data_IF_796844675904
#
_entry.id   IF_796844675904
#
_cell.length_a   1.000
_cell.length_b   1.000
_cell.length_c   1.000
_cell.angle_alpha   90.00
_cell.angle_beta   90.00
_cell.angle_gamma   90.00
#
_symmetry.space_group_name_H-M   'P 1'
#
loop_
_entity.id
_entity.type
_entity.pdbx_description
1 polymer ?
#
# COMPACT_ATOMS: atom_id res chain seq x y z
N UNK A 1 17.80 -16.02 12.62
CA UNK A 1 15.91 -15.73 12.76
C UNK A 1 16.17 -14.28 11.30
N UNK A 2 15.07 -15.32 10.26
CA UNK A 2 15.63 -14.72 8.93
C UNK A 2 14.98 -13.54 9.12
N UNK A 3 15.55 -12.50 8.10
CA UNK A 3 14.95 -11.12 7.76
C UNK A 3 14.61 -11.42 6.41
N UNK A 4 12.63 -11.93 6.26
CA UNK A 4 12.49 -11.90 5.02
C UNK A 4 12.54 -11.06 3.84
N UNK A 5 12.88 -11.30 2.79
CA UNK A 5 13.09 -10.47 1.56
C UNK A 5 11.76 -9.24 1.09
N UNK A 6 11.65 -8.07 1.90
CA UNK A 6 10.95 -6.89 1.52
C UNK A 6 10.66 -6.89 0.29
N UNK A 7 9.81 -7.33 -0.79
CA UNK A 7 9.52 -6.91 -2.08
C UNK A 7 8.97 -5.94 -2.51
N UNK A 8 9.87 -4.79 -2.44
CA UNK A 8 9.27 -3.27 -2.62
C UNK A 8 7.85 -2.70 -1.92
N UNK A 9 7.52 -3.43 -0.81
CA UNK A 9 6.22 -3.51 0.24
C UNK A 9 6.83 -1.72 1.37
N UNK A 10 6.16 -0.94 0.69
CA UNK A 10 6.90 0.29 1.29
C UNK A 10 5.53 -0.43 2.58
N UNK A 11 5.77 -0.40 3.90
CA UNK A 11 5.07 -0.54 5.04
C UNK A 11 5.91 0.87 6.16
N UNK A 12 4.79 0.89 7.06
CA UNK A 12 5.26 2.22 8.22
C UNK A 12 4.20 1.47 9.01
N UNK A 13 5.10 1.25 10.30
CA UNK A 13 4.67 0.98 11.47
C UNK A 13 5.12 1.37 12.92
N UNK A 14 3.70 1.80 13.54
CA UNK A 14 4.20 2.43 15.40
C UNK A 14 3.44 1.16 16.14
N UNK A 15 4.74 1.26 16.94
CA UNK A 15 4.20 1.10 18.18
C UNK A 15 3.98 1.55 19.75
N UNK A 16 3.24 1.44 20.51
CA UNK A 16 3.41 1.87 21.40
C UNK A 16 2.83 0.77 22.77
N UNK A 17 3.40 1.11 23.88
CA UNK A 17 2.70 0.48 25.04
C UNK A 17 2.69 1.26 26.22
N UNK A 18 1.76 1.32 26.93
CA UNK A 18 1.98 2.12 28.40
C UNK A 18 1.57 1.29 29.60
N UNK A 19 1.80 1.63 30.44
CA UNK A 19 1.28 1.26 31.88
C UNK A 19 0.91 2.47 32.68
N UNK A 20 -0.06 2.34 33.34
CA UNK A 20 -0.77 3.53 34.18
C UNK A 20 -0.59 2.48 35.74
N UNK A 21 -0.16 3.58 36.91
CA UNK A 21 -0.54 3.46 38.32
C UNK A 21 -1.88 3.34 38.57
N UNK A 22 -2.19 3.16 39.52
CA UNK A 22 -3.89 3.41 40.65
C UNK A 22 -3.93 5.01 39.80
N UNK A 23 -4.93 5.11 39.84
CA UNK A 23 -5.57 6.38 39.34
C UNK A 23 -4.44 7.07 38.04
N UNK A 24 -3.80 6.43 37.84
CA UNK A 24 -2.87 7.07 36.27
C UNK A 24 -3.62 7.08 35.26
N UNK A 25 -4.03 8.00 34.02
CA UNK A 25 -4.15 8.01 33.04
C UNK A 25 -3.16 8.69 31.88
N UNK A 26 -2.99 7.85 30.44
CA UNK A 26 -2.28 7.99 29.57
C UNK A 26 -3.05 8.22 28.09
N UNK A 27 -2.80 8.85 27.81
CA UNK A 27 -3.52 8.83 25.88
C UNK A 27 -1.89 8.42 24.55
N UNK A 28 -2.39 7.69 23.87
CA UNK A 28 -1.58 7.14 23.17
C UNK A 28 -2.20 7.45 21.54
N UNK A 29 -1.43 8.30 21.00
CA UNK A 29 -1.38 8.11 19.79
C UNK A 29 -0.32 7.84 18.70
N UNK A 30 -1.29 6.71 17.83
CA UNK A 30 0.07 6.35 16.72
C UNK A 30 -0.65 6.73 15.41
N UNK A 31 0.27 7.06 14.61
CA UNK A 31 0.06 7.43 13.26
C UNK A 31 1.05 6.63 12.34
N UNK A 32 1.20 5.84 11.45
CA UNK A 32 1.75 5.08 10.53
C UNK A 32 1.23 5.64 9.06
N UNK A 33 2.01 5.80 8.57
CA UNK A 33 1.90 7.00 6.89
C UNK A 33 2.69 6.10 5.89
N UNK A 34 2.34 5.94 4.78
CA UNK A 34 3.25 5.28 4.19
C UNK A 34 3.91 6.36 2.74
N UNK A 35 5.14 6.35 3.11
CA UNK A 35 5.91 7.48 2.32
C UNK A 35 5.60 7.96 0.83
N UNK A 36 4.73 7.08 -0.24
CA UNK A 36 4.83 7.43 -1.35
C UNK A 36 3.08 7.17 -1.78
N UNK A 37 2.29 6.90 -0.76
CA UNK A 37 0.75 7.05 -0.39
C UNK A 37 0.32 7.69 -0.05
N UNK A 38 -1.27 8.18 -0.17
CA UNK A 38 -2.28 8.40 0.87
C UNK A 38 -2.57 7.64 2.01
N UNK A 39 -2.55 6.33 1.94
CA UNK A 39 -2.23 5.44 2.82
C UNK A 39 -1.75 5.87 4.10
N UNK A 40 -3.14 5.91 5.19
CA UNK A 40 -2.58 6.39 6.63
C UNK A 40 -3.51 5.63 7.09
N UNK A 41 -2.91 4.99 8.50
CA UNK A 41 -3.58 4.82 9.38
C UNK A 41 -3.45 5.70 11.07
N UNK A 42 -4.21 5.96 11.64
CA UNK A 42 -4.21 6.42 12.60
C UNK A 42 -5.21 6.11 13.64
N UNK A 43 -5.06 5.75 15.59
CA UNK A 43 -5.53 5.40 16.26
C UNK A 43 -5.28 6.22 17.66
N UNK A 44 -6.24 6.39 18.19
CA UNK A 44 -6.08 7.20 19.75
C UNK A 44 -6.55 6.14 20.43
N UNK A 45 -5.73 5.97 21.74
CA UNK A 45 -6.02 4.59 23.01
C UNK A 45 -6.34 5.64 24.24
N UNK A 46 -6.87 5.99 25.05
CA UNK A 46 -7.20 6.22 26.11
C UNK A 46 -6.95 5.15 27.18
N UNK A 47 -6.13 5.47 28.22
CA UNK A 47 -5.72 4.15 29.21
C UNK A 47 -6.34 5.17 30.69
N UNK A 48 -7.07 4.64 31.46
CA UNK A 48 -7.65 5.10 32.24
C UNK A 48 -7.24 3.67 33.52
N UNK A 49 -6.32 3.77 34.37
CA UNK A 49 -5.48 2.69 34.89
C UNK A 49 -5.50 1.32 34.24
N UNK A 50 -4.24 0.68 34.56
CA UNK A 50 -4.10 -0.69 33.86
C UNK A 50 -2.82 -0.08 32.84
N UNK A 51 -2.98 -0.95 31.70
CA UNK A 51 -1.90 -1.45 30.71
C UNK A 51 -2.38 -1.48 29.45
N UNK A 52 -1.98 -1.16 28.38
CA UNK A 52 -2.15 -0.97 26.98
C UNK A 52 -1.09 -0.77 26.23
N UNK A 53 -1.40 -2.04 24.86
CA UNK A 53 -0.46 -1.92 24.10
C UNK A 53 -0.96 -1.93 22.67
N UNK A 54 -0.34 -0.84 21.51
CA UNK A 54 -0.99 -0.77 20.36
C UNK A 54 0.30 -0.52 19.32
N UNK A 55 -0.56 -1.16 18.49
CA UNK A 55 0.50 -1.18 16.96
C UNK A 55 -0.32 -0.83 16.07
N UNK A 56 -0.22 0.44 15.06
CA UNK A 56 -0.84 0.69 13.99
C UNK A 56 0.34 0.55 12.74
N UNK A 57 -0.36 0.30 11.33
CA UNK A 57 0.29 -0.30 10.49
C UNK A 57 -0.37 0.15 8.92
N UNK A 58 0.15 0.69 8.01
CA UNK A 58 0.09 1.46 6.44
C UNK A 58 0.67 0.63 5.70
N UNK A 59 -0.06 0.39 4.82
CA UNK A 59 0.70 -0.43 3.55
C UNK A 59 0.45 -0.03 2.37
N UNK A 60 1.38 0.27 1.64
CA UNK A 60 1.49 0.39 0.03
C UNK A 60 1.24 -0.92 -0.79
N UNK A 61 0.15 -1.00 -1.77
CA UNK A 61 0.67 -1.43 -2.86
C UNK A 61 1.39 -1.63 -3.67
N UNK A 62 2.78 -2.64 -4.09
CA UNK A 62 3.97 -2.78 -4.98
C UNK A 62 3.18 -1.44 -6.07
N UNK A 63 3.54 -0.46 -6.60
CA UNK A 63 3.12 -0.10 -7.67
C UNK A 63 3.71 -0.95 -9.46
N UNK A 64 2.40 -1.34 -9.31
CA UNK A 64 1.96 -2.33 -10.74
C UNK A 64 3.49 -1.30 -11.74
N UNK A 65 4.41 -1.78 -11.90
CA UNK A 65 5.04 -1.24 -13.36
C UNK A 65 4.22 -0.94 -14.29
N UNK A 66 3.77 0.32 -14.86
CA UNK A 66 3.43 0.50 -15.78
C UNK A 66 3.29 0.09 -17.10
N UNK A 67 3.06 -1.32 -17.47
CA UNK A 67 3.83 -1.92 -18.82
C UNK A 67 3.58 -0.91 -19.37
N UNK A 68 4.24 0.27 -20.32
CA UNK A 68 4.10 0.64 -20.86
C UNK A 68 3.71 -0.26 -22.19
N UNK A 69 2.53 0.16 -21.98
CA UNK A 69 2.02 -0.21 -23.89
C UNK A 69 2.59 -0.13 -24.53
N UNK A 70 3.68 -1.24 -25.10
CA UNK A 70 4.09 -0.67 -26.34
C UNK A 70 3.27 -0.16 -27.32
N UNK A 71 3.47 1.12 -27.90
CA UNK A 71 2.62 1.38 -29.14
C UNK A 71 2.99 0.28 -29.84
N UNK A 72 2.14 -0.61 -30.24
CA UNK A 72 1.75 -1.64 -30.95
C UNK A 72 2.14 -0.90 -32.44
N UNK A 73 3.78 -0.83 -32.99
CA UNK A 73 4.11 -0.11 -34.05
C UNK A 73 2.60 -1.24 -34.91
N UNK A 74 1.92 -0.20 -35.46
CA UNK A 74 0.97 -0.59 -36.86
C UNK A 74 1.92 -1.66 -37.57
N UNK A 75 1.80 -2.88 -37.47
CA UNK A 75 1.77 -3.52 -38.67
C UNK A 75 1.46 -3.08 -39.38
N UNK A 76 2.37 -3.62 -41.14
CA UNK A 76 1.86 -3.25 -41.91
C UNK A 76 0.49 -3.69 -42.65
N UNK A 77 -0.49 -2.39 -42.38
CA UNK A 77 -1.87 -2.92 -42.58
C UNK A 77 -1.95 -3.63 -44.20
N UNK A 78 -2.18 -4.94 -43.84
CA UNK A 78 -2.07 -5.51 -45.87
C UNK A 78 -3.38 -4.91 -45.79
N UNK A 79 -3.68 -4.13 -46.69
CA UNK A 79 -4.58 -3.39 -47.37
C UNK A 79 -4.79 -4.23 -48.62
N UNK A 80 -6.12 -5.32 -48.33
CA UNK A 80 -6.38 -6.33 -49.27
C UNK A 80 -6.35 -5.48 -50.76
N UNK A 81 -5.92 -5.63 -51.65
CA UNK A 81 -6.16 -4.81 -53.27
C UNK A 81 -7.96 -5.04 -53.18
N UNK A 82 -7.83 -3.88 -54.04
CA UNK A 82 -9.77 -4.10 -54.12
C UNK A 82 -10.39 -5.21 -55.01
N UNK A 83 -9.96 -5.88 -55.23
CA UNK A 83 -9.92 -6.85 -56.43
C UNK A 83 -10.67 -8.60 -55.50
N UNK A 84 -10.62 -8.52 -54.40
CA UNK A 84 -10.84 -9.50 -53.45
C UNK A 84 -12.06 -9.54 -52.91
N UNK A 85 -12.81 -8.48 -53.28
CA UNK A 85 -14.22 -8.32 -52.62
C UNK A 85 -15.26 -9.35 -53.30
N UNK A 86 -15.35 -10.01 -54.54
CA UNK A 86 -15.55 -10.82 -55.00
C UNK A 86 -16.76 -11.96 -55.19
N UNK A 87 -15.98 -12.51 -53.83
CA UNK A 87 -16.66 -13.84 -52.82
C UNK A 87 -17.24 -13.56 -51.92
N UNK A 88 -18.42 -12.83 -51.40
CA UNK A 88 -19.15 -12.77 -50.46
C UNK A 88 -20.48 -12.82 -51.38
#
# INVERSE_FOLDING_TARGET
>A
MSKGKSLGLVHSRAKARVQTGPSGSATMQLTAHAPNSTARSSITVNVRSGSASATCSAHEPPKKKQVRKRATTPGPMLLLPPWDTAKL
#
